data_IF_602525283102
#
_entry.id   IF_602525283102
#
_cell.length_a   1.000
_cell.length_b   1.000
_cell.length_c   1.000
_cell.angle_alpha   90.00
_cell.angle_beta   90.00
_cell.angle_gamma   90.00
#
_symmetry.space_group_name_H-M   'P 1'
#
loop_
_entity.id
_entity.type
_entity.pdbx_description
1 polymer ?
#
# COMPACT_ATOMS: atom_id res chain seq x y z
N UNK A 1 -33.03 20.54 -0.39
CA UNK A 1 -31.59 20.37 -0.36
C UNK A 1 -30.98 20.69 1.18
N UNK A 2 -30.55 19.36 1.95
CA UNK A 2 -30.66 19.08 2.97
C UNK A 2 -29.01 19.53 3.30
N UNK A 3 -29.33 20.60 4.59
CA UNK A 3 -27.91 21.05 5.07
C UNK A 3 -26.83 20.19 4.92
N UNK A 4 -26.82 19.19 5.29
CA UNK A 4 -25.90 17.84 4.85
C UNK A 4 -24.93 17.97 3.41
N UNK A 5 -25.91 18.05 2.50
CA UNK A 5 -25.28 18.42 1.45
C UNK A 5 -24.47 19.35 0.99
N UNK A 6 -24.76 20.23 1.20
CA UNK A 6 -23.98 21.30 1.63
C UNK A 6 -22.78 21.73 2.36
N UNK A 7 -22.92 20.56 3.66
CA UNK A 7 -21.41 20.39 4.11
C UNK A 7 -20.54 19.61 3.60
N UNK A 8 -21.15 18.59 3.06
CA UNK A 8 -20.49 17.70 2.70
C UNK A 8 -19.52 18.19 0.66
N UNK A 9 -20.27 18.62 0.46
CA UNK A 9 -19.63 19.72 -0.87
C UNK A 9 -18.83 20.71 -0.27
N UNK A 10 -18.67 21.00 0.84
CA UNK A 10 -17.78 21.83 1.49
C UNK A 10 -16.67 21.76 2.03
N UNK A 11 -16.90 20.13 2.37
CA UNK A 11 -15.84 19.46 2.92
C UNK A 11 -14.71 18.90 1.72
N UNK A 12 -15.96 18.50 0.65
CA UNK A 12 -14.96 18.32 -0.68
C UNK A 12 -14.21 19.01 -1.30
N UNK A 13 -14.62 20.45 -1.75
CA UNK A 13 -14.15 21.44 -2.31
C UNK A 13 -12.82 21.79 -1.15
N UNK A 14 -12.40 21.73 -0.12
CA UNK A 14 -11.21 21.49 0.48
C UNK A 14 -10.46 20.80 0.51
N UNK A 15 -10.71 19.30 0.25
CA UNK A 15 -9.92 18.20 0.25
C UNK A 15 -8.86 18.37 -0.45
N UNK A 16 -7.57 18.00 -0.28
CA UNK A 16 -6.28 17.92 -0.70
C UNK A 16 -6.40 16.55 -1.68
N UNK A 17 -6.57 16.83 -3.01
CA UNK A 17 -6.66 15.89 -3.98
C UNK A 17 -6.23 14.15 -3.81
N UNK A 18 -5.02 14.45 -3.06
CA UNK A 18 -4.42 13.09 -2.55
C UNK A 18 -5.20 12.68 -1.48
N UNK A 19 -6.26 13.26 -0.46
CA UNK A 19 -6.21 12.74 0.71
C UNK A 19 -7.66 11.84 -0.05
N UNK A 20 -8.89 12.45 -1.09
CA UNK A 20 -9.78 11.56 -1.76
C UNK A 20 -9.15 10.24 -2.55
N UNK A 21 -7.99 10.17 -3.12
CA UNK A 21 -7.47 9.18 -3.77
C UNK A 21 -6.83 7.97 -2.96
N UNK A 22 -6.64 9.01 -1.57
CA UNK A 22 -6.24 7.71 -0.83
C UNK A 22 -6.97 6.99 -0.12
N UNK A 23 -8.40 7.45 0.39
CA UNK A 23 -9.71 7.27 1.17
C UNK A 23 -10.03 6.01 0.23
N UNK A 24 -10.23 6.45 -1.45
CA UNK A 24 -10.43 5.62 -2.59
C UNK A 24 -9.80 4.38 -2.54
N UNK A 25 -8.35 4.46 -2.34
CA UNK A 25 -7.95 3.06 -2.79
C UNK A 25 -7.66 2.04 -1.35
N UNK A 26 -8.12 2.97 -0.15
CA UNK A 26 -8.01 1.97 1.06
C UNK A 26 -9.80 1.85 1.43
N UNK A 27 -10.75 2.37 0.46
CA UNK A 27 -11.99 1.34 0.42
C UNK A 27 -12.14 0.59 -0.78
N UNK A 28 -10.99 0.32 -1.61
CA UNK A 28 -10.90 -0.87 -2.36
C UNK A 28 -9.86 -2.09 -1.40
N UNK A 29 -9.68 -1.99 -0.27
CA UNK A 29 -8.69 -3.03 0.78
C UNK A 29 -7.61 -3.00 0.34
N UNK A 30 -6.85 -2.02 -0.17
CA UNK A 30 -5.71 -1.83 -0.91
C UNK A 30 -4.75 -1.76 0.60
N UNK A 31 -2.94 -2.18 0.61
CA UNK A 31 -2.70 -1.70 1.72
C UNK A 31 -2.30 -0.87 1.72
N UNK A 32 -2.12 -0.38 3.45
CA UNK A 32 -2.56 1.21 3.34
C UNK A 32 -0.91 2.31 2.93
N UNK A 33 0.55 1.50 2.51
CA UNK A 33 1.90 1.62 2.01
C UNK A 33 1.35 1.91 0.65
N UNK A 34 1.12 0.86 0.16
CA UNK A 34 0.71 0.51 -1.08
C UNK A 34 -0.12 2.07 -2.03
N UNK A 35 -1.14 2.16 -0.97
CA UNK A 35 -2.23 3.06 -1.43
C UNK A 35 -1.49 4.46 -1.23
N UNK A 36 -0.70 4.70 -0.32
CA UNK A 36 -0.33 5.84 -0.18
C UNK A 36 0.71 6.46 -1.03
N UNK A 37 1.19 5.30 -1.93
CA UNK A 37 1.90 5.60 -3.09
C UNK A 37 1.40 5.77 -3.89
N UNK A 38 0.89 5.10 -4.46
CA UNK A 38 -0.61 5.04 -5.58
C UNK A 38 -1.33 6.46 -5.17
N UNK A 39 -1.63 6.95 -4.42
CA UNK A 39 -2.27 8.04 -4.05
C UNK A 39 -1.71 9.48 -4.88
N UNK A 40 -0.08 9.83 -4.15
CA UNK A 40 0.79 10.09 -4.51
C UNK A 40 0.96 10.00 -6.18
N UNK A 41 1.17 9.16 -6.06
CA UNK A 41 1.38 9.16 -8.11
C UNK A 41 -0.04 9.62 -8.65
N UNK A 42 -1.05 9.07 -8.41
CA UNK A 42 -2.61 9.36 -9.06
C UNK A 42 -2.66 11.31 -8.89
N UNK A 43 -1.77 11.55 -7.92
CA UNK A 43 -2.48 13.06 -7.54
C UNK A 43 -1.01 13.69 -8.50
N UNK A 44 0.04 13.04 -9.00
CA UNK A 44 0.79 13.82 -9.84
C UNK A 44 0.35 13.50 -11.44
N UNK A 45 -0.13 12.59 -12.04
CA UNK A 45 -0.30 12.54 -13.10
C UNK A 45 -1.80 12.94 -13.67
N UNK A 46 -2.38 13.08 -12.33
CA UNK A 46 -3.58 13.88 -12.53
C UNK A 46 -4.99 13.00 -13.09
N UNK A 47 -4.24 11.87 -12.72
CA UNK A 47 -5.95 10.99 -12.87
C UNK A 47 -6.88 10.99 -12.20
N UNK A 48 -8.29 10.51 -12.96
CA UNK A 48 -9.46 10.94 -11.97
C UNK A 48 -9.98 9.46 -11.30
N UNK A 49 -11.18 9.81 -10.75
CA UNK A 49 -11.44 9.00 -9.71
C UNK A 49 -11.94 7.56 -10.97
N UNK A 50 -12.60 7.71 -11.78
CA UNK A 50 -13.22 6.85 -12.52
C UNK A 50 -12.18 6.20 -13.48
N UNK A 51 -10.67 6.69 -13.55
CA UNK A 51 -9.65 5.93 -14.54
C UNK A 51 -9.65 5.20 -13.62
N UNK A 52 -9.22 5.72 -12.17
CA UNK A 52 -8.70 4.95 -11.18
C UNK A 52 -9.26 3.44 -10.84
N UNK A 53 -10.46 3.90 -10.29
CA UNK A 53 -11.56 2.93 -10.22
C UNK A 53 -11.64 1.37 -12.04
N UNK A 54 -11.61 2.25 -13.09
CA UNK A 54 -11.09 1.24 -14.01
C UNK A 54 -9.91 0.48 -14.18
N UNK A 55 -8.89 0.83 -13.10
CA UNK A 55 -7.77 0.11 -13.49
C UNK A 55 -7.81 -0.58 -11.40
N UNK A 56 -9.11 -0.92 -10.93
CA UNK A 56 -9.16 -1.47 -9.95
C UNK A 56 -8.23 -3.08 -9.62
N UNK A 57 -8.51 -3.95 -10.99
CA UNK A 57 -8.55 -5.22 -11.08
C UNK A 57 -6.70 -5.35 -11.09
N UNK A 58 -6.27 -4.55 -11.27
CA UNK A 58 -4.71 -4.16 -11.92
C UNK A 58 -4.07 -3.63 -10.68
N UNK A 59 -4.68 -2.41 -10.04
CA UNK A 59 -4.35 -2.14 -8.63
C UNK A 59 -4.25 -3.41 -7.68
N UNK A 60 -5.31 -4.09 -7.55
CA UNK A 60 -5.41 -4.99 -7.15
C UNK A 60 -4.45 -6.66 -6.66
N UNK A 61 -4.08 -6.91 -7.63
CA UNK A 61 -3.37 -7.68 -8.81
C UNK A 61 -1.83 -7.30 -8.10
N UNK A 62 -1.85 -5.96 -8.74
CA UNK A 62 -0.27 -5.67 -8.03
C UNK A 62 0.08 -5.30 -6.76
N UNK A 63 -0.91 -4.92 -6.10
CA UNK A 63 -1.14 -4.78 -4.17
C UNK A 63 -0.64 -6.22 -3.74
N UNK A 64 -1.34 -7.71 -4.34
CA UNK A 64 -0.96 -8.82 -3.87
C UNK A 64 0.68 -9.64 -4.57
N UNK A 65 0.74 -8.78 -5.63
CA UNK A 65 1.92 -9.18 -6.09
C UNK A 65 2.68 -8.61 -5.21
N UNK A 66 3.39 -7.56 -4.76
CA UNK A 66 3.94 -7.01 -3.79
C UNK A 66 3.94 -7.60 -2.55
N UNK A 67 3.07 -7.96 -1.83
CA UNK A 67 2.88 -8.84 -0.63
C UNK A 67 3.26 -10.00 -1.03
N UNK A 68 3.49 -10.92 -2.20
CA UNK A 68 3.81 -12.13 -2.14
C UNK A 68 5.25 -12.01 -2.31
N UNK A 69 6.03 -10.69 -3.34
CA UNK A 69 7.60 -11.06 -3.19
C UNK A 69 8.27 -10.15 -1.87
N UNK A 70 7.21 -8.99 -1.28
CA UNK A 70 8.02 -8.74 0.27
C UNK A 70 7.68 -10.24 1.12
N UNK A 71 6.76 -10.81 1.30
CA UNK A 71 6.74 -11.79 2.19
C UNK A 71 7.97 -13.19 2.25
N UNK A 72 8.34 -13.44 0.88
CA UNK A 72 9.19 -14.38 0.03
C UNK A 72 10.48 -13.59 0.41
N UNK A 73 11.02 -12.16 0.27
CA UNK A 73 11.85 -11.65 0.65
C UNK A 73 12.55 -11.75 2.26
N UNK A 74 11.49 -11.69 3.16
CA UNK A 74 11.25 -11.95 4.60
C UNK A 74 11.70 -13.53 4.79
N UNK A 75 10.76 -13.75 4.28
CA UNK A 75 11.76 -15.43 4.46
C UNK A 75 13.04 -15.80 4.10
N UNK A 76 13.48 -15.12 2.80
CA UNK A 76 14.83 -15.12 2.50
C UNK A 76 15.32 -14.60 3.93
N UNK A 77 15.38 -13.47 3.79
CA UNK A 77 16.28 -12.70 5.55
C UNK A 77 16.17 -13.45 6.61
N UNK A 78 15.00 -14.52 7.13
CA UNK A 78 14.98 -14.87 8.17
C UNK A 78 15.98 -16.34 7.87
N UNK A 79 15.80 -17.08 6.88
CA UNK A 79 16.75 -17.79 6.33
C UNK A 79 18.06 -17.61 6.35
N UNK A 80 18.48 -16.39 6.06
CA UNK A 80 19.93 -16.44 6.27
C UNK A 80 20.19 -15.96 7.71
N UNK A 81 19.59 -15.41 8.03
CA UNK A 81 19.68 -15.03 9.84
C UNK A 81 19.91 -16.35 10.66
N UNK A 82 18.88 -17.20 10.48
CA UNK A 82 19.22 -18.62 11.17
C UNK A 82 20.49 -18.84 10.56
N UNK A 83 20.62 -19.36 9.27
CA UNK A 83 21.82 -20.08 8.86
C UNK A 83 23.28 -19.09 9.71
N UNK A 84 23.07 -18.22 9.73
CA UNK A 84 24.72 -17.41 10.58
C UNK A 84 24.43 -17.49 12.12
N UNK A 85 23.71 -17.62 12.66
CA UNK A 85 23.18 -17.71 14.43
C UNK A 85 24.00 -19.30 14.48
N UNK A 86 23.29 -20.64 13.22
CA UNK A 86 23.92 -21.92 13.59
C UNK A 86 25.33 -22.13 13.23
N UNK A 87 25.71 -21.26 12.46
CA UNK A 87 27.48 -21.16 11.94
C UNK A 87 28.29 -20.56 13.37
N UNK A 88 27.51 -19.32 13.78
CA UNK A 88 28.08 -18.89 15.14
C UNK A 88 28.35 -19.56 16.30
N UNK A 89 27.10 -20.39 16.33
CA UNK A 89 26.62 -21.26 17.74
C UNK A 89 27.90 -22.83 17.67
N UNK A 90 27.72 -23.14 16.20
CA UNK A 90 28.84 -24.23 15.83
C UNK A 90 30.02 -24.33 16.54
N UNK A 91 30.49 -23.05 16.26
CA UNK A 91 31.94 -22.48 16.32
C UNK A 91 32.11 -22.49 17.70
N UNK A 92 31.11 -22.21 18.44
CA UNK A 92 31.15 -22.23 19.99
C UNK A 92 31.33 -23.06 20.60
N UNK A 93 30.67 -24.35 20.16
CA UNK A 93 31.06 -25.93 20.45
C UNK A 93 32.21 -26.89 20.68
N UNK A 94 32.90 -26.17 18.98
CA UNK A 94 33.96 -26.52 18.76
C UNK A 94 35.19 -26.44 18.96
N UNK A 95 34.91 -24.90 19.96
CA UNK A 95 36.25 -24.08 20.54
C UNK A 95 36.19 -24.65 22.12
#
# INVERSE_FOLDING_TARGET
MTVTDNLQSSFDKNREPHLEKLELLRALGIDPEFAEKCALMFEQIGATTDEIISQEKNIKAANDDIYEKLHDLELQRTRKHRKALLKASNIKKTA
#
